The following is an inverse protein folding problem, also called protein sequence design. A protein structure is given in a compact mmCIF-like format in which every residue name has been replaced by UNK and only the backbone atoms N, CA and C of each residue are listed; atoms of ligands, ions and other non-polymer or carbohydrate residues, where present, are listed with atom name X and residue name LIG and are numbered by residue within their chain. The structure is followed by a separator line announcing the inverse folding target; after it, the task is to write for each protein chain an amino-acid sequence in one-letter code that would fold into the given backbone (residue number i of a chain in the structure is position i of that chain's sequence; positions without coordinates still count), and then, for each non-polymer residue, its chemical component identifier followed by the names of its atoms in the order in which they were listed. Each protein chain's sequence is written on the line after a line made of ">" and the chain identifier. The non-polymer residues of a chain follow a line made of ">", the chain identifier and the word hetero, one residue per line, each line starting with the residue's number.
data_IF_818220715666
#
_entry.id   IF_818220715666
#
_cell.length_a   1.000
_cell.length_b   1.000
_cell.length_c   1.000
_cell.angle_alpha   90.00
_cell.angle_beta   90.00
_cell.angle_gamma   90.00
#
_symmetry.space_group_name_H-M   'P 1'
#
loop_
_entity.id
_entity.type
_entity.pdbx_description
1 polymer ?
#
# COMPACT_ATOMS: atom_id res chain seq x y z
N UNK A 1 43.76 5.56 -24.63
CA UNK A 1 44.55 6.82 -23.03
C UNK A 1 43.57 8.02 -22.42
N UNK A 2 43.09 7.51 -21.54
CA UNK A 2 41.64 7.72 -20.54
C UNK A 2 42.45 9.37 -20.14
N UNK A 3 41.60 10.06 -20.14
CA UNK A 3 42.25 11.29 -19.29
C UNK A 3 41.86 11.47 -17.88
N UNK A 4 42.78 11.54 -16.96
CA UNK A 4 42.45 11.83 -15.94
C UNK A 4 41.39 13.33 -15.66
N UNK A 5 40.40 12.97 -14.36
CA UNK A 5 40.23 14.19 -14.12
C UNK A 5 40.50 14.95 -13.37
N UNK A 6 40.28 15.95 -13.79
CA UNK A 6 40.85 17.52 -12.96
C UNK A 6 40.24 17.92 -11.70
N UNK A 7 41.09 17.70 -10.62
CA UNK A 7 40.16 18.31 -9.33
C UNK A 7 40.58 20.33 -9.96
N UNK A 8 39.00 20.43 -9.36
CA UNK A 8 39.36 22.01 -9.38
C UNK A 8 39.70 22.29 -7.29
N UNK A 9 40.47 22.91 -7.35
CA UNK A 9 40.93 24.08 -6.15
C UNK A 9 40.24 24.76 -5.95
N UNK A 10 39.11 24.55 -5.03
CA UNK A 10 38.11 26.05 -4.55
C UNK A 10 39.07 26.83 -3.47
N UNK A 11 40.19 26.72 -3.33
CA UNK A 11 40.45 27.54 -2.05
C UNK A 11 40.49 28.96 -2.88
N UNK A 12 40.50 29.58 -4.14
CA UNK A 12 41.10 30.91 -4.69
C UNK A 12 39.71 31.57 -4.96
N UNK A 13 38.07 30.82 -5.36
CA UNK A 13 37.34 31.64 -5.85
C UNK A 13 36.54 33.10 -5.40
N UNK A 14 37.52 34.09 -4.91
CA UNK A 14 37.10 35.42 -4.89
C UNK A 14 35.59 35.44 -5.63
N UNK A 15 35.27 36.03 -4.12
CA UNK A 15 33.75 36.46 -4.38
C UNK A 15 33.80 37.98 -5.11
N UNK A 16 32.75 37.72 -6.28
CA UNK A 16 32.71 38.91 -7.36
C UNK A 16 31.00 39.43 -7.50
N UNK A 17 30.75 40.32 -7.46
CA UNK A 17 29.61 41.07 -7.24
C UNK A 17 28.11 41.17 -8.43
N UNK A 18 28.48 39.71 -9.07
CA UNK A 18 27.22 39.74 -9.96
C UNK A 18 27.10 37.88 -10.03
N UNK A 19 25.66 37.66 -9.56
CA UNK A 19 25.28 35.92 -9.64
C UNK A 19 25.89 35.52 -11.10
N UNK A 20 26.36 34.43 -10.63
CA UNK A 20 26.58 32.96 -11.48
C UNK A 20 25.36 32.66 -11.74
N UNK A 21 25.13 32.23 -13.24
CA UNK A 21 24.09 31.72 -13.63
C UNK A 21 24.36 29.93 -12.78
N UNK A 22 22.98 29.11 -12.67
CA UNK A 22 22.67 28.09 -12.09
C UNK A 22 23.45 27.00 -12.87
N UNK A 23 23.86 25.78 -12.44
CA UNK A 23 24.92 24.92 -13.00
C UNK A 23 24.27 23.88 -13.50
N UNK A 24 22.79 24.40 -13.42
CA UNK A 24 21.97 22.59 -14.12
C UNK A 24 21.24 23.39 -15.09
N UNK A 25 20.93 24.49 -15.47
CA UNK A 25 20.05 24.93 -16.47
C UNK A 25 20.20 26.58 -16.67
N UNK A 26 21.44 27.23 -16.69
CA UNK A 26 22.30 28.05 -17.52
C UNK A 26 21.43 29.61 -17.35
N UNK A 27 20.49 30.04 -16.12
CA UNK A 27 19.60 30.95 -15.88
C UNK A 27 19.72 31.73 -14.73
N UNK A 28 19.80 33.22 -14.55
CA UNK A 28 20.59 33.86 -13.94
C UNK A 28 19.49 33.65 -12.20
N UNK A 29 20.19 33.76 -11.01
CA UNK A 29 18.95 33.76 -9.97
C UNK A 29 18.07 34.92 -9.77
N UNK A 30 17.26 34.99 -9.78
CA UNK A 30 16.32 36.47 -9.43
C UNK A 30 15.31 35.90 -8.32
N UNK A 31 15.75 36.43 -6.80
CA UNK A 31 15.10 36.32 -6.35
C UNK A 31 13.54 37.13 -6.22
N UNK A 32 12.73 36.40 -5.81
CA UNK A 32 11.78 37.30 -4.46
C UNK A 32 10.63 36.46 -4.82
N UNK A 33 9.87 36.49 -3.56
CA UNK A 33 8.43 35.54 -3.03
C UNK A 33 7.78 36.91 -2.59
N UNK A 34 6.36 37.34 -3.08
CA UNK A 34 5.15 37.37 -2.34
C UNK A 34 4.13 37.04 -3.04
N UNK A 35 3.80 36.78 -4.32
CA UNK A 35 2.86 36.65 -5.23
C UNK A 35 2.46 35.46 -6.12
N UNK A 36 1.38 35.69 -6.22
CA UNK A 36 0.66 34.31 -7.07
C UNK A 36 1.03 34.17 -8.10
N UNK A 37 1.78 34.79 -8.79
CA UNK A 37 2.68 35.26 -10.43
C UNK A 37 3.81 34.50 -10.56
N UNK A 38 4.67 33.84 -9.65
CA UNK A 38 5.14 32.94 -9.89
C UNK A 38 5.25 31.87 -10.77
N UNK A 39 5.70 32.02 -12.54
CA UNK A 39 5.67 30.90 -12.94
C UNK A 39 5.73 29.70 -12.75
N UNK A 40 4.39 29.06 -12.79
CA UNK A 40 4.51 27.54 -12.42
C UNK A 40 5.07 26.52 -13.80
N UNK A 41 5.34 26.04 -13.06
CA UNK A 41 6.64 25.18 -14.28
C UNK A 41 5.55 24.62 -15.31
N UNK A 42 6.24 25.20 -16.42
CA UNK A 42 5.30 24.97 -17.78
C UNK A 42 5.17 23.46 -18.42
N UNK A 43 4.21 22.79 -18.86
CA UNK A 43 4.46 21.76 -19.31
C UNK A 43 4.89 20.95 -19.52
N UNK A 44 5.70 21.53 -20.68
CA UNK A 44 7.17 21.56 -21.44
C UNK A 44 8.23 21.00 -20.05
N UNK A 45 8.46 22.31 -18.85
CA UNK A 45 9.23 21.36 -17.89
C UNK A 45 8.97 20.29 -17.28
N UNK A 46 7.80 19.81 -17.22
CA UNK A 46 7.06 19.07 -16.58
C UNK A 46 7.36 17.46 -16.82
N UNK A 47 6.78 17.62 -18.33
CA UNK A 47 7.42 16.49 -19.43
C UNK A 47 9.09 16.30 -19.73
N UNK A 48 9.90 16.90 -19.43
CA UNK A 48 11.29 17.05 -19.22
C UNK A 48 11.84 15.72 -18.10
N UNK A 49 10.96 16.71 -16.83
CA UNK A 49 11.47 15.87 -15.60
C UNK A 49 10.96 13.93 -15.76
N UNK A 50 9.27 14.15 -16.14
CA UNK A 50 9.13 12.33 -16.39
C UNK A 50 9.34 12.37 -17.21
N UNK A 51 10.31 12.45 -18.06
CA UNK A 51 11.18 11.80 -19.61
C UNK A 51 12.59 11.48 -18.61
N UNK A 52 12.83 12.33 -18.11
CA UNK A 52 14.41 11.91 -17.29
C UNK A 52 14.49 12.45 -16.36
N UNK A 53 14.31 12.34 -15.53
CA UNK A 53 14.42 12.31 -13.74
C UNK A 53 13.37 11.30 -13.36
N UNK A 54 12.55 10.91 -13.68
CA UNK A 54 11.59 9.37 -13.29
C UNK A 54 12.14 8.40 -13.75
N UNK A 55 12.23 7.25 -12.60
CA UNK A 55 13.15 6.00 -12.97
C UNK A 55 11.45 5.06 -13.94
N UNK A 56 11.80 4.29 -14.89
CA UNK A 56 10.56 3.17 -15.50
C UNK A 56 9.72 2.66 -14.19
N UNK A 57 9.48 2.69 -13.41
CA UNK A 57 8.37 2.42 -12.59
C UNK A 57 7.52 3.60 -11.85
N UNK A 58 8.21 4.73 -11.72
CA UNK A 58 7.63 5.78 -11.79
C UNK A 58 6.77 6.34 -12.98
N UNK A 59 7.24 6.58 -14.11
CA UNK A 59 6.84 6.76 -15.17
C UNK A 59 5.55 5.74 -15.70
N UNK A 60 5.48 4.39 -15.04
CA UNK A 60 4.27 3.53 -15.26
C UNK A 60 3.55 3.48 -14.00
N UNK A 61 3.66 3.92 -12.85
CA UNK A 61 2.75 3.97 -11.59
C UNK A 61 2.03 5.46 -12.10
N UNK A 62 2.29 6.70 -12.28
CA UNK A 62 1.95 8.03 -12.66
C UNK A 62 1.49 8.21 -14.39
N UNK A 63 1.79 7.15 -15.41
CA UNK A 63 0.91 7.03 -16.71
C UNK A 63 -0.20 7.69 -16.13
N UNK A 64 -0.97 6.82 -15.43
CA UNK A 64 -2.51 7.03 -14.75
C UNK A 64 -2.55 8.32 -13.52
N UNK A 65 -3.45 8.99 -13.40
CA UNK A 65 -3.30 9.98 -12.46
C UNK A 65 -3.32 9.24 -10.97
N UNK A 66 -2.50 9.43 -9.99
CA UNK A 66 -1.80 7.92 -8.97
C UNK A 66 -3.03 7.94 -8.05
N UNK A 67 -3.67 6.82 -7.79
CA UNK A 67 -4.52 6.65 -6.77
C UNK A 67 -4.97 7.37 -5.34
N UNK A 68 -3.27 8.22 -5.08
CA UNK A 68 -3.65 9.48 -4.28
C UNK A 68 -4.38 10.59 -4.56
N UNK A 69 -4.15 10.98 -5.76
CA UNK A 69 -5.28 11.93 -6.45
C UNK A 69 -6.65 11.81 -6.71
N UNK A 70 -6.75 10.42 -6.71
CA UNK A 70 -8.65 10.41 -6.53
C UNK A 70 -9.22 9.38 -5.52
N UNK A 71 -8.51 8.62 -4.68
CA UNK A 71 -9.07 7.57 -3.73
C UNK A 71 -9.03 9.01 -2.74
N UNK A 72 -10.00 8.65 -1.90
CA UNK A 72 -10.59 9.24 -0.72
C UNK A 72 -9.49 8.84 0.55
N UNK A 73 -9.08 9.56 1.82
CA UNK A 73 -8.17 10.18 2.19
C UNK A 73 -8.52 8.57 3.32
N UNK A 74 -9.67 8.04 3.31
CA UNK A 74 -9.90 6.66 4.05
C UNK A 74 -9.41 5.54 3.05
N UNK A 75 -9.27 5.67 2.06
CA UNK A 75 -8.83 4.32 0.93
C UNK A 75 -7.19 4.48 1.89
N UNK A 76 -6.19 5.30 1.78
CA UNK A 76 -5.34 4.85 2.19
C UNK A 76 -4.50 4.80 3.84
N UNK A 77 -5.64 3.57 4.45
CA UNK A 77 -5.20 2.93 5.37
C UNK A 77 -4.87 4.02 6.63
N UNK A 78 -5.21 4.53 6.75
CA UNK A 78 -5.61 5.69 8.09
C UNK A 78 -6.68 5.77 8.51
N UNK A 79 -7.28 5.57 9.86
CA UNK A 79 -8.59 5.14 10.36
C UNK A 79 -9.70 6.32 9.98
N UNK A 80 -10.77 5.82 9.74
CA UNK A 80 -12.11 6.43 9.78
C UNK A 80 -11.82 7.79 9.43
N UNK A 81 -12.13 8.44 7.82
CA UNK A 81 -11.96 9.78 7.78
C UNK A 81 -13.62 10.13 8.57
N UNK A 82 -12.99 10.96 9.64
CA UNK A 82 -13.91 11.31 10.78
C UNK A 82 -14.36 12.95 10.02
N UNK A 83 -15.33 13.56 8.63
CA UNK A 83 -15.38 14.49 8.77
C UNK A 83 -15.72 15.64 9.35
N UNK A 84 -14.51 16.71 9.60
CA UNK A 84 -14.16 17.62 10.65
C UNK A 84 -12.80 18.08 11.19
N UNK A 85 -12.43 16.91 11.38
CA UNK A 85 -10.97 16.48 12.51
C UNK A 85 -9.61 16.20 11.82
N UNK A 86 -9.28 15.61 10.98
CA UNK A 86 -8.18 14.77 10.17
C UNK A 86 -7.83 15.36 8.84
N UNK A 87 -8.64 16.42 8.08
CA UNK A 87 -8.01 17.30 7.04
C UNK A 87 -8.01 18.80 7.69
N UNK A 88 -6.76 18.76 8.62
CA UNK A 88 -6.27 20.02 9.27
C UNK A 88 -7.03 21.25 9.10
N UNK A 89 -7.13 21.51 7.47
CA UNK A 89 -7.16 22.61 7.10
C UNK A 89 -8.44 23.00 6.38
N UNK A 90 -9.37 22.11 6.45
CA UNK A 90 -10.41 22.07 6.01
C UNK A 90 -10.67 22.67 4.36
N UNK A 91 -9.75 22.38 3.72
CA UNK A 91 -9.64 23.05 2.39
C UNK A 91 -8.57 22.10 1.54
N UNK A 92 -8.98 21.82 0.26
CA UNK A 92 -8.32 20.83 -0.82
C UNK A 92 -6.85 21.32 -0.58
N UNK A 93 -5.99 19.66 -0.02
CA UNK A 93 -4.30 19.76 0.04
C UNK A 93 -3.76 19.51 -1.28
N UNK A 94 -2.75 20.98 -1.54
CA UNK A 94 -1.63 20.66 -2.68
C UNK A 94 -0.39 19.32 -2.02
N UNK A 95 -0.04 18.31 -2.78
CA UNK A 95 0.10 17.43 -2.29
C UNK A 95 1.49 17.14 -3.36
N UNK A 96 2.67 17.13 -2.63
CA UNK A 96 3.62 16.43 -3.71
C UNK A 96 3.57 15.01 -4.38
N UNK A 97 3.72 15.13 -5.21
CA UNK A 97 3.49 13.39 -5.87
C UNK A 97 5.03 12.80 -5.07
N UNK A 98 5.72 13.23 -5.06
CA UNK A 98 7.27 12.20 -4.43
C UNK A 98 8.23 13.66 -4.26
N UNK A 99 9.24 12.92 -3.79
CA UNK A 99 10.67 13.68 -3.49
C UNK A 99 11.67 13.23 -4.86
N UNK A 100 12.34 14.10 -5.04
CA UNK A 100 13.59 13.97 -5.55
C UNK A 100 14.73 13.10 -4.95
N UNK A 101 15.10 11.80 -5.65
CA UNK A 101 16.16 11.10 -5.11
C UNK A 101 17.77 11.90 -5.65
N UNK A 102 18.60 12.51 -4.31
CA UNK A 102 20.07 12.47 -4.92
C UNK A 102 20.72 11.66 -5.93
N UNK A 103 21.61 11.86 -6.09
CA UNK A 103 22.80 11.39 -7.21
C UNK A 103 22.81 10.22 -6.73
N UNK A 104 22.86 9.68 -5.52
CA UNK A 104 22.96 8.39 -4.77
C UNK A 104 22.01 7.39 -4.70
N UNK A 105 20.75 8.05 -5.41
CA UNK A 105 19.70 7.42 -5.10
C UNK A 105 19.20 6.53 -4.14
N UNK A 106 19.76 7.17 -3.16
CA UNK A 106 19.46 6.74 -1.72
C UNK A 106 18.74 7.24 -0.84
N UNK A 107 19.26 8.90 -1.03
CA UNK A 107 18.45 10.02 -0.63
C UNK A 107 17.68 10.78 -1.02
N UNK A 108 16.66 11.52 0.08
CA UNK A 108 15.85 12.52 -0.75
C UNK A 108 17.05 13.76 -1.06
N UNK A 109 17.10 14.44 -2.29
CA UNK A 109 17.65 15.40 -2.78
C UNK A 109 17.03 16.80 -1.99
N UNK A 110 18.47 17.72 -1.45
CA UNK A 110 17.52 18.67 -0.60
C UNK A 110 18.39 19.84 -1.35
N UNK A 111 17.45 21.03 -1.23
CA UNK A 111 18.12 21.90 -1.31
C UNK A 111 19.11 22.61 -0.14
N UNK A 112 19.67 24.05 -1.04
CA UNK A 112 20.88 24.72 0.18
C UNK A 112 20.25 26.09 0.39
N UNK A 113 20.69 25.93 1.40
CA UNK A 113 20.38 27.17 2.40
C UNK A 113 21.18 28.70 1.66
N UNK A 114 19.83 29.59 1.69
CA UNK A 114 18.51 29.55 1.93
C UNK A 114 17.24 28.78 1.19
N UNK A 115 16.98 28.00 1.90
CA UNK A 115 15.95 27.32 0.78
C UNK A 115 14.19 28.37 0.36
N UNK A 116 14.12 28.63 -0.68
CA UNK A 116 13.39 29.53 -1.00
C UNK A 116 12.34 29.37 -1.86
N UNK A 117 11.51 27.96 -1.61
CA UNK A 117 10.63 27.55 -2.21
C UNK A 117 9.28 27.65 -0.91
N UNK A 118 8.49 28.20 -1.10
CA UNK A 118 7.36 27.91 -0.01
C UNK A 118 6.51 26.20 -0.48
N UNK A 119 6.69 25.48 0.63
CA UNK A 119 5.79 24.40 0.39
C UNK A 119 4.59 24.38 0.94
N UNK A 120 3.60 23.93 0.09
CA UNK A 120 2.01 23.94 0.47
C UNK A 120 2.29 22.40 1.12
N UNK A 121 2.65 22.32 2.44
CA UNK A 121 2.21 21.37 2.98
C UNK A 121 1.15 20.63 3.63
N UNK A 122 0.81 19.38 3.69
CA UNK A 122 -0.59 18.64 4.12
C UNK A 122 -0.39 18.63 5.86
N UNK A 123 0.34 18.75 6.00
CA UNK A 123 0.60 18.19 7.62
C UNK A 123 1.96 18.95 8.80
N UNK A 124 2.92 19.34 7.71
CA UNK A 124 4.26 19.65 7.60
C UNK A 124 4.39 21.63 8.87
N UNK A 125 5.86 21.12 8.63
CA UNK A 125 6.47 22.88 8.81
C UNK A 125 6.21 23.61 7.74
N UNK A 126 6.47 25.06 6.95
CA UNK A 126 5.99 25.60 6.41
C UNK A 126 7.16 25.77 5.40
N UNK A 127 8.07 25.19 5.63
CA UNK A 127 9.18 25.19 4.75
C UNK A 127 9.58 23.73 4.74
N UNK A 128 9.66 22.21 4.11
CA UNK A 128 10.98 21.44 3.68
C UNK A 128 12.26 21.90 3.11
N UNK A 129 12.79 21.38 3.22
CA UNK A 129 14.11 21.28 2.36
C UNK A 129 14.62 20.59 1.17
N UNK A 130 13.83 19.09 1.45
CA UNK A 130 13.56 18.57 0.34
C UNK A 130 12.98 18.93 -1.01
N UNK A 131 13.76 18.48 -2.03
CA UNK A 131 13.09 18.81 -3.39
C UNK A 131 12.10 17.68 -3.56
N UNK A 132 11.10 18.32 -4.33
CA UNK A 132 9.68 17.60 -3.99
C UNK A 132 8.96 17.74 -5.50
N UNK A 133 8.57 16.66 -6.24
CA UNK A 133 7.63 16.90 -7.83
C UNK A 133 6.53 17.52 -7.07
N UNK A 134 5.41 18.06 -7.84
CA UNK A 134 4.04 18.66 -7.37
C UNK A 134 3.43 18.17 -9.25
N UNK A 135 1.70 18.15 -9.04
CA UNK A 135 1.51 18.63 -9.69
C UNK A 135 0.57 20.00 -10.06
N UNK A 136 0.91 20.53 -11.25
CA UNK A 136 0.49 21.90 -11.09
C UNK A 136 -0.98 22.63 -10.92
N UNK A 137 -1.73 21.22 -11.53
CA UNK A 137 -3.38 21.56 -11.42
C UNK A 137 -3.93 20.48 -10.45
N UNK A 138 -3.49 19.68 -9.80
CA UNK A 138 -4.11 18.70 -8.48
C UNK A 138 -4.08 18.92 -7.11
N UNK A 139 -5.20 19.31 -6.61
CA UNK A 139 -5.29 18.96 -5.32
C UNK A 139 -6.01 17.73 -5.27
N UNK A 140 -5.74 17.06 -3.91
CA UNK A 140 -6.48 15.99 -3.38
C UNK A 140 -8.14 16.39 -3.78
N UNK A 141 -9.10 15.10 -3.92
CA UNK A 141 -10.67 15.47 -4.44
C UNK A 141 -10.93 15.86 -3.51
N UNK A 142 -10.86 16.49 -2.01
CA UNK A 142 -11.58 17.07 -1.36
C UNK A 142 -13.11 16.41 -1.05
N UNK A 143 -13.91 16.12 -2.01
CA UNK A 143 -15.12 15.61 -2.02
C UNK A 143 -14.73 13.63 -1.96
N UNK A 144 -14.66 13.04 -0.90
CA UNK A 144 -14.87 11.64 -1.42
C UNK A 144 -15.88 11.22 -1.90
N UNK A 145 -15.95 10.20 -2.96
CA UNK A 145 -16.82 9.25 -3.49
C UNK A 145 -17.11 8.34 -2.84
N UNK A 146 -16.50 7.91 -1.51
CA UNK A 146 -16.99 6.42 -1.45
C UNK A 146 -18.27 6.84 -0.26
N UNK A 147 -19.35 5.73 -0.27
CA UNK A 147 -20.40 5.48 0.55
C UNK A 147 -20.11 5.38 1.98
N UNK A 148 -18.79 5.79 2.52
CA UNK A 148 -18.75 6.32 3.93
C UNK A 148 -19.05 7.29 4.60
N UNK A 149 -19.24 8.34 3.65
CA UNK A 149 -20.15 9.56 4.19
C UNK A 149 -21.43 9.74 3.58
N UNK A 150 -22.71 8.87 3.06
CA UNK A 150 -23.91 9.23 2.85
C UNK A 150 -24.37 8.96 3.80
N UNK A 151 -25.27 10.37 3.89
CA UNK A 151 -25.80 10.79 5.41
C UNK A 151 -26.81 9.65 5.24
N UNK A 152 -26.83 8.68 6.32
CA UNK A 152 -28.04 7.72 6.58
C UNK A 152 -29.40 8.25 6.33
N UNK A 153 -30.35 6.97 5.79
CA UNK A 153 -31.98 7.87 5.24
C UNK A 153 -32.38 8.14 6.57
N UNK A 154 -32.78 8.90 6.88
CA UNK A 154 -33.26 9.66 7.55
C UNK A 154 -34.30 8.59 8.26
N UNK A 155 -35.21 8.05 7.28
CA UNK A 155 -36.47 7.10 7.37
C UNK A 155 -35.65 6.15 8.37
N UNK A 156 -34.35 5.71 8.16
CA UNK A 156 -33.70 4.44 8.72
C UNK A 156 -33.08 4.25 10.22
N UNK A 157 -32.69 6.20 10.43
CA UNK A 157 -32.63 6.66 11.46
C UNK A 157 -33.65 6.45 12.53
N UNK A 158 -34.71 7.47 12.31
CA UNK A 158 -36.09 7.33 13.04
C UNK A 158 -36.31 6.13 13.48
N UNK A 159 -36.73 4.92 12.04
CA UNK A 159 -37.19 3.52 12.96
C UNK A 159 -36.23 2.82 13.73
N UNK A 160 -34.88 3.41 13.22
CA UNK A 160 -33.83 2.53 14.72
C UNK A 160 -33.89 2.81 15.82
N UNK A 161 -33.90 4.60 16.29
CA UNK A 161 -34.26 5.39 17.39
C UNK A 161 -35.56 5.32 18.20
N UNK A 162 -36.48 4.95 17.20
CA UNK A 162 -37.93 4.12 18.13
C UNK A 162 -36.97 2.58 18.46
N UNK A 163 -37.14 2.08 17.87
CA UNK A 163 -36.71 0.59 18.03
C UNK A 163 -35.73 0.03 19.10
N UNK A 164 -35.38 1.39 19.49
CA UNK A 164 -33.86 1.11 20.81
C UNK A 164 -34.71 2.07 22.05
N UNK A 165 -35.95 2.41 21.52
CA UNK A 165 -36.53 3.68 22.75
C UNK A 165 -36.47 5.12 22.86
N UNK A 166 -34.89 5.55 21.68
CA UNK A 166 -34.34 6.81 21.91
C UNK A 166 -35.71 7.81 21.44
N UNK A 167 -37.06 7.27 20.66
CA UNK A 167 -37.59 8.50 20.70
C UNK A 167 -39.16 7.46 20.46
N UNK A 168 -40.33 8.35 20.65
CA UNK A 168 -41.52 7.72 20.99
C UNK A 168 -42.18 7.11 19.62
N UNK A 169 -42.83 6.21 19.58
CA UNK A 169 -43.29 5.41 18.53
C UNK A 169 -44.15 6.61 17.32
N UNK A 170 -44.14 8.19 18.17
CA UNK A 170 -45.64 8.58 16.78
C UNK A 170 -44.38 9.97 16.61
N UNK A 171 -42.72 9.51 16.89
CA UNK A 171 -42.03 10.49 16.48
C UNK A 171 -41.64 11.02 14.90
N UNK A 172 -41.91 11.93 14.46
CA UNK A 172 -41.45 12.19 12.64
C UNK A 172 -39.73 12.62 12.36
N UNK A 173 -39.51 12.40 10.95
CA UNK A 173 -38.42 12.41 10.71
C UNK A 173 -37.87 14.17 11.10
N UNK A 174 -38.20 15.15 11.27
CA UNK A 174 -38.11 16.06 11.38
C UNK A 174 -37.92 16.72 12.72
N UNK A 175 -38.11 15.74 14.23
CA UNK A 175 -37.79 15.90 15.23
C UNK A 175 -36.36 15.10 15.72
N UNK A 176 -35.78 14.49 14.39
CA UNK A 176 -34.31 14.02 14.51
C UNK A 176 -33.55 15.17 14.97
N UNK A 177 -32.73 14.92 15.94
CA UNK A 177 -31.77 15.80 16.20
C UNK A 177 -30.11 15.08 15.61
N UNK A 178 -28.90 16.19 15.14
CA UNK A 178 -27.92 15.43 14.74
C UNK A 178 -27.11 14.39 16.48
N UNK A 179 -27.42 14.31 17.32
CA UNK A 179 -26.90 13.41 18.27
C UNK A 179 -27.86 12.20 17.71
N UNK A 180 -29.08 11.75 17.27
CA UNK A 180 -29.59 10.47 16.83
C UNK A 180 -28.96 9.99 15.33
N UNK A 181 -28.69 10.84 14.60
CA UNK A 181 -27.58 10.44 13.51
C UNK A 181 -26.24 10.27 14.06
N UNK A 182 -25.32 10.43 15.01
CA UNK A 182 -24.23 10.52 15.37
C UNK A 182 -24.50 8.82 16.15
N UNK A 183 -25.38 8.91 16.99
CA UNK A 183 -25.64 7.65 17.60
C UNK A 183 -25.88 6.69 16.75
N UNK A 184 -27.08 6.54 15.82
CA UNK A 184 -27.39 5.61 14.54
C UNK A 184 -25.69 5.27 13.85
N UNK A 185 -24.47 5.84 13.08
CA UNK A 185 -23.56 6.00 12.69
C UNK A 185 -22.78 5.13 13.78
N UNK A 186 -22.71 4.86 14.69
CA UNK A 186 -22.02 4.33 15.77
C UNK A 186 -22.37 3.02 15.96
N UNK A 187 -23.77 2.77 16.27
CA UNK A 187 -24.42 1.75 15.70
C UNK A 187 -24.07 0.75 14.83
N UNK A 188 -24.19 1.42 14.13
CA UNK A 188 -23.95 0.48 12.48
C UNK A 188 -22.32 0.33 11.84
N UNK A 189 -21.53 1.41 12.69
CA UNK A 189 -20.09 0.69 12.45
C UNK A 189 -20.21 -0.61 13.79
N UNK A 190 -20.58 -0.50 14.94
CA UNK A 190 -20.26 -1.52 15.52
C UNK A 190 -20.90 -2.39 14.99
N UNK A 191 -22.02 -2.72 14.49
CA UNK A 191 -22.85 -4.26 13.82
C UNK A 191 -21.98 -4.23 12.60
N UNK A 192 -20.97 -3.79 11.81
CA UNK A 192 -20.48 -3.51 10.92
C UNK A 192 -19.11 -4.66 11.55
N UNK A 193 -18.41 -3.75 12.63
CA UNK A 193 -17.12 -5.20 13.24
C UNK A 193 -17.73 -6.31 14.09
N UNK A 194 -18.96 -6.38 14.31
CA UNK A 194 -19.04 -7.89 14.67
C UNK A 194 -19.29 -8.56 13.70
N UNK A 195 -20.12 -8.27 12.66
CA UNK A 195 -20.25 -9.05 11.27
C UNK A 195 -18.67 -9.63 10.96
N UNK A 196 -17.76 -8.62 10.93
CA UNK A 196 -16.58 -8.75 10.12
C UNK A 196 -15.50 -9.82 10.77
N UNK A 197 -16.18 -9.59 12.40
CA UNK A 197 -14.76 -10.42 13.16
C UNK A 197 -15.60 -11.99 13.39
N UNK A 198 -16.92 -11.96 13.04
CA UNK A 198 -17.81 -13.38 12.62
C UNK A 198 -17.99 -13.83 11.58
N UNK A 199 -17.75 -13.15 10.41
CA UNK A 199 -16.60 -14.01 9.33
C UNK A 199 -15.17 -13.97 9.26
N UNK A 200 -14.61 -13.60 10.01
CA UNK A 200 -13.80 -14.08 10.27
C UNK A 200 -13.22 -14.96 11.27
N UNK A 201 -13.75 -14.81 11.96
CA UNK A 201 -13.76 -16.45 12.79
C UNK A 201 -14.91 -17.59 11.63
N UNK A 202 -15.60 -17.40 11.07
CA UNK A 202 -15.50 -18.92 10.52
C UNK A 202 -14.53 -19.08 8.95
N UNK A 203 -14.64 -18.08 8.81
CA UNK A 203 -13.03 -17.85 7.90
C UNK A 203 -11.92 -19.01 8.48
N UNK A 204 -11.52 -18.45 9.75
CA UNK A 204 -10.72 -19.36 10.19
C UNK A 204 -10.57 -20.76 10.51
N UNK A 205 -11.98 -20.82 11.62
CA UNK A 205 -12.56 -22.57 11.99
C UNK A 205 -12.74 -22.92 10.34
N UNK A 206 -12.86 -22.57 9.11
CA UNK A 206 -13.16 -23.40 7.83
C UNK A 206 -11.66 -23.50 7.34
N UNK A 207 -10.47 -22.99 7.62
CA UNK A 207 -8.95 -23.22 7.39
C UNK A 207 -8.59 -23.73 8.13
N UNK A 208 -8.74 -24.13 9.49
CA UNK A 208 -8.51 -24.86 10.43
C UNK A 208 -8.96 -26.16 9.90
N UNK A 209 -10.16 -26.31 9.80
CA UNK A 209 -11.10 -27.50 9.44
C UNK A 209 -10.16 -28.28 8.14
N UNK A 210 -9.78 -27.53 7.16
CA UNK A 210 -9.10 -27.54 5.54
C UNK A 210 -7.52 -28.75 6.26
N UNK A 211 -6.95 -27.80 6.92
CA UNK A 211 -5.58 -28.39 7.08
C UNK A 211 -5.34 -29.57 8.20
N UNK A 212 -6.69 -29.41 9.04
CA UNK A 212 -6.98 -31.03 10.14
C UNK A 212 -7.32 -32.20 8.97
N UNK A 213 -8.30 -31.57 8.25
CA UNK A 213 -8.25 -32.60 7.24
C UNK A 213 -7.29 -33.30 6.14
N UNK A 214 -6.13 -32.07 5.71
CA UNK A 214 -5.06 -32.37 4.90
C UNK A 214 -3.94 -33.35 5.76
N UNK A 215 -3.98 -32.47 6.79
CA UNK A 215 -3.19 -33.94 7.93
C UNK A 215 -3.62 -34.85 8.50
N UNK A 216 -4.96 -35.41 8.26
CA UNK A 216 -5.23 -37.00 8.29
C UNK A 216 -5.17 -37.26 7.27
N UNK A 217 -5.25 -36.91 5.73
CA UNK A 217 -4.94 -37.53 4.60
C UNK A 217 -3.51 -37.84 4.44
N UNK A 218 -2.74 -36.96 4.82
CA UNK A 218 -1.29 -37.05 5.04
C UNK A 218 -0.85 -38.49 5.86
N UNK A 219 -1.30 -38.19 7.07
CA UNK A 219 -1.16 -39.35 7.47
C UNK A 219 -2.19 -40.78 7.48
N UNK A 220 -2.59 -40.97 6.57
CA UNK A 220 -3.33 -42.29 6.55
C UNK A 220 -2.87 -42.27 5.24
N UNK A 221 -2.36 -41.60 4.34
CA UNK A 221 -1.32 -41.72 3.49
C UNK A 221 -0.03 -42.71 3.48
N UNK A 222 0.70 -41.99 4.79
CA UNK A 222 1.51 -42.80 4.96
C UNK A 222 1.41 -43.92 5.60
N UNK A 223 0.61 -44.40 6.82
CA UNK A 223 0.14 -45.67 7.29
C UNK A 223 0.03 -46.59 5.90
N UNK A 224 -0.83 -46.23 5.19
CA UNK A 224 -1.53 -47.07 3.71
C UNK A 224 0.05 -47.75 3.44
N UNK A 225 0.79 -46.89 2.86
CA UNK A 225 2.08 -46.74 2.20
C UNK A 225 2.98 -47.72 2.70
N UNK A 226 2.81 -47.44 3.81
CA UNK A 226 3.77 -48.45 5.02
C UNK A 226 3.49 -49.78 5.00
N UNK A 227 2.24 -49.78 5.04
CA UNK A 227 1.16 -51.12 5.19
C UNK A 227 1.66 -52.27 3.94
N UNK A 228 1.52 -51.14 2.63
CA UNK A 228 1.49 -51.78 0.77
C UNK A 228 3.15 -52.17 1.22
N UNK A 229 4.37 -51.56 2.04
CA UNK A 229 5.73 -51.70 1.78
C UNK A 229 5.58 -53.11 2.52
N UNK A 230 5.26 -53.34 3.81
CA UNK A 230 4.84 -54.30 4.60
C UNK A 230 4.72 -55.88 3.87
N UNK A 231 3.78 -55.35 3.24
CA UNK A 231 2.87 -56.50 2.17
C UNK A 231 3.59 -57.07 1.24
N UNK A 232 4.38 -56.02 0.14
CA UNK A 232 5.57 -56.26 -0.65
C UNK A 232 6.67 -56.69 0.11
N UNK A 233 7.32 -56.66 1.16
CA UNK A 233 8.55 -57.29 2.02
C UNK A 233 7.97 -58.90 1.97
N UNK A 234 7.11 -58.52 2.62
CA UNK A 234 6.28 -60.56 2.95
C UNK A 234 6.51 -61.08 1.58
N UNK A 235 5.90 -60.75 0.33
CA UNK A 235 5.77 -60.97 -0.89
C UNK A 235 7.07 -61.74 -1.53
N UNK A 236 8.38 -60.75 -1.10
CA UNK A 236 9.87 -60.99 -1.35
C UNK A 236 10.70 -61.41 -0.26
N UNK A 237 10.01 -61.95 0.86
CA UNK A 237 10.61 -62.51 1.36
C UNK A 237 11.70 -61.92 2.03
N UNK A 238 11.51 -60.56 2.23
CA UNK A 238 12.22 -59.95 3.41
C UNK A 238 12.10 -59.97 4.98
N UNK A 239 13.17 -59.99 5.51
CA UNK A 239 12.82 -60.02 6.71
C UNK A 239 12.65 -59.02 7.55
N UNK A 240 11.63 -58.91 7.80
CA UNK A 240 11.27 -57.25 8.55
C UNK A 240 10.72 -58.10 9.84
N UNK A 241 10.56 -57.17 11.06
CA UNK A 241 9.83 -57.02 12.32
C UNK A 241 8.93 -56.78 11.89
N UNK A 242 7.93 -56.08 13.61
CA UNK A 242 6.70 -55.50 13.98
C UNK A 242 7.30 -53.78 13.80
N UNK A 243 8.64 -53.80 13.91
CA UNK A 243 8.96 -52.31 14.35
C UNK A 243 9.44 -50.95 12.94
N UNK A 244 10.44 -50.34 13.03
CA UNK A 244 10.49 -49.76 12.13
C UNK A 244 11.07 -49.92 10.70
N UNK A 245 10.72 -50.32 9.22
CA UNK A 245 10.92 -50.25 8.50
C UNK A 245 12.52 -50.16 8.15
N UNK A 246 13.44 -50.91 7.34
CA UNK A 246 14.65 -50.61 7.84
C UNK A 246 15.00 -49.92 6.67
N UNK A 247 15.67 -49.26 5.95
CA UNK A 247 15.52 -48.28 4.70
C UNK A 247 15.96 -48.97 3.35
N UNK A 248 16.91 -49.33 3.47
CA UNK A 248 17.44 -50.36 2.23
C UNK A 248 15.99 -51.16 2.18
N UNK A 249 14.80 -51.40 2.70
CA UNK A 249 13.45 -52.11 2.35
C UNK A 249 12.77 -51.56 1.15
N UNK A 250 12.98 -50.22 2.30
CA UNK A 250 11.78 -49.16 1.82
C UNK A 250 12.71 -48.54 0.34
N UNK A 251 13.84 -48.09 -0.27
CA UNK A 251 14.42 -48.45 -1.26
C UNK A 251 14.22 -49.41 -2.24
N UNK A 252 14.11 -50.65 -1.90
CA UNK A 252 13.86 -51.74 -2.53
C UNK A 252 12.41 -51.90 -2.85
N UNK A 253 11.45 -51.04 -2.45
CA UNK A 253 9.87 -51.03 -2.92
C UNK A 253 9.71 -50.05 -4.11
N UNK A 254 10.89 -48.68 -3.54
CA UNK A 254 10.67 -47.90 -4.61
C UNK A 254 11.18 -47.99 -5.60
N UNK A 255 12.40 -48.68 -5.63
CA UNK A 255 12.85 -49.41 -7.13
C UNK A 255 12.04 -50.19 -7.96
N UNK A 256 11.01 -51.37 -7.28
CA UNK A 256 10.51 -51.96 -7.75
C UNK A 256 9.17 -51.28 -8.10
N UNK A 257 8.19 -50.19 -7.84
CA UNK A 257 7.30 -49.47 -7.89
C UNK A 257 7.94 -48.65 -9.02
N UNK A 258 9.02 -48.16 -9.59
CA UNK A 258 9.37 -47.51 -10.86
C UNK A 258 9.61 -48.72 -12.23
N UNK A 259 10.16 -49.80 -11.99
CA UNK A 259 10.43 -51.01 -12.61
C UNK A 259 9.16 -51.13 -13.29
N UNK A 260 7.83 -51.19 -12.57
CA UNK A 260 5.94 -51.88 -12.38
C UNK A 260 5.64 -50.73 -13.26
N UNK A 261 5.84 -49.08 -13.42
CA UNK A 261 5.37 -48.72 -13.44
C UNK A 261 5.30 -48.09 -14.98
N UNK A 262 6.00 -48.81 -15.98
CA UNK A 262 6.27 -49.14 -17.40
C UNK A 262 7.56 -47.61 -17.10
N UNK A 263 9.05 -48.18 -17.51
CA UNK A 263 10.05 -47.85 -18.32
C UNK A 263 9.01 -48.96 -19.63
N UNK A 264 8.31 -48.15 -20.24
CA UNK A 264 8.62 -48.77 -21.74
C UNK A 264 9.71 -48.54 -22.33
N UNK A 265 10.32 -49.48 -22.66
CA UNK A 265 11.38 -49.43 -23.95
C UNK A 265 11.85 -48.73 -24.51
N UNK A 266 13.01 -47.50 -24.46
CA UNK A 266 13.66 -46.71 -25.20
C UNK A 266 14.82 -47.61 -25.82
N UNK A 267 14.51 -48.05 -26.39
CA UNK A 267 15.52 -49.26 -27.23
C UNK A 267 15.22 -48.63 -28.80
#
# INVERSE_FOLDING_TARGET
>A
MAKKPVRLDWSKARVSDEPKPCVICGKPAFMLSPDRDRPMMTETEAAWIREHAWLPAMRRLFASVPGYFTACACQYGMTRCDHGERCHRREPLVLPIGSILSADGEHDARHREPYAHPTPTATGPKRTDVAQVWYADRSCRWVCDCECHAEPDPADVLAWAIATGLYPAGATVEELNPPAFRAYKAEQAIRARAKEREQRRTRARANEAEKAAAADREFRAIRDRREAIREWAAKNEWPIGKGRIPAAVVEAYEVDQEDGAGQGALF
#
